data_IF_705944028369
#
_entry.id   IF_705944028369
#
_cell.length_a   1.000
_cell.length_b   1.000
_cell.length_c   1.000
_cell.angle_alpha   90.00
_cell.angle_beta   90.00
_cell.angle_gamma   90.00
#
_symmetry.space_group_name_H-M   'P 1'
#
loop_
_entity.id
_entity.type
_entity.pdbx_description
1 polymer ?
#
# COMPACT_ATOMS: atom_id res chain seq x y z
N UNK A 1 5.18 15.92 -22.81
CA UNK A 1 5.21 14.81 -21.80
C UNK A 1 5.77 15.38 -20.82
N UNK A 2 5.24 15.43 -19.71
CA UNK A 2 5.21 15.88 -18.45
C UNK A 2 6.66 14.96 -17.63
N UNK A 3 7.75 15.62 -17.85
CA UNK A 3 8.85 15.11 -17.29
C UNK A 3 8.41 15.10 -15.61
N UNK A 4 8.44 13.86 -15.26
CA UNK A 4 8.44 12.91 -14.26
C UNK A 4 9.97 13.04 -13.37
N UNK A 5 9.37 14.16 -12.14
CA UNK A 5 10.66 14.87 -11.35
C UNK A 5 10.63 13.97 -10.07
N UNK A 6 11.83 12.78 -10.55
CA UNK A 6 12.35 11.69 -9.57
C UNK A 6 13.27 12.44 -8.56
N UNK A 7 12.42 12.54 -7.13
CA UNK A 7 13.70 13.33 -6.23
C UNK A 7 14.29 12.36 -5.57
N UNK A 8 14.29 10.67 -5.65
CA UNK A 8 15.14 10.02 -4.85
C UNK A 8 15.70 8.87 -6.43
N UNK A 9 16.87 8.83 -6.08
CA UNK A 9 17.62 7.54 -6.93
C UNK A 9 16.98 6.36 -7.07
N UNK A 10 16.76 5.14 -8.17
CA UNK A 10 16.42 4.20 -7.69
C UNK A 10 17.43 3.16 -6.88
N UNK A 11 18.49 3.34 -6.79
CA UNK A 11 19.25 2.34 -5.55
C UNK A 11 18.90 2.88 -4.69
N UNK A 12 18.72 4.32 -4.04
CA UNK A 12 18.47 4.26 -2.30
C UNK A 12 16.26 3.89 -2.45
N UNK A 13 15.79 3.89 -3.17
CA UNK A 13 14.51 3.87 -2.94
C UNK A 13 14.05 2.51 -2.87
N UNK A 14 15.39 2.08 -4.07
CA UNK A 14 15.17 0.27 -3.26
C UNK A 14 15.51 -0.10 -2.51
N UNK A 15 16.97 0.12 -1.68
CA UNK A 15 17.49 0.16 -0.66
C UNK A 15 16.57 -0.08 0.63
N UNK A 16 15.92 1.63 0.83
CA UNK A 16 14.75 2.11 2.03
C UNK A 16 13.59 0.80 1.49
N UNK A 17 12.90 0.63 0.14
CA UNK A 17 11.62 -0.43 0.32
C UNK A 17 12.05 -1.60 0.88
N UNK A 18 13.53 -2.42 0.25
CA UNK A 18 14.17 -3.58 1.10
C UNK A 18 14.60 -3.78 2.48
N UNK A 19 14.14 -2.71 3.19
CA UNK A 19 14.90 -2.17 4.65
C UNK A 19 13.40 -2.28 4.91
N UNK A 20 12.67 -1.52 4.97
CA UNK A 20 10.98 -1.90 5.35
C UNK A 20 10.51 -3.18 5.00
N UNK A 21 10.75 -4.06 3.72
CA UNK A 21 10.15 -5.28 4.00
C UNK A 21 10.93 -6.22 4.69
N UNK A 22 12.30 -5.99 5.24
CA UNK A 22 12.78 -7.05 6.12
C UNK A 22 12.66 -6.83 7.22
N UNK A 23 12.07 -5.80 7.92
CA UNK A 23 10.93 -5.85 9.08
C UNK A 23 10.05 -6.17 9.55
N UNK A 24 9.39 -6.83 7.87
CA UNK A 24 8.36 -7.68 8.40
C UNK A 24 8.02 -8.90 8.12
N UNK A 25 9.36 -8.95 6.97
CA UNK A 25 9.18 -10.32 6.36
C UNK A 25 10.75 -11.04 6.62
N UNK A 26 10.45 -12.31 7.47
CA UNK A 26 11.86 -12.84 7.61
C UNK A 26 12.04 -13.60 6.68
N UNK A 27 11.87 -14.25 5.74
CA UNK A 27 12.23 -14.78 4.89
C UNK A 27 13.43 -13.76 3.62
N UNK A 28 14.64 -14.72 3.48
CA UNK A 28 15.73 -13.40 2.63
C UNK A 28 14.92 -13.47 1.00
N UNK A 29 15.27 -12.49 0.46
CA UNK A 29 15.33 -12.13 -0.96
C UNK A 29 15.97 -13.09 -1.34
N UNK A 30 15.58 -13.54 -2.51
CA UNK A 30 16.15 -14.53 -3.20
C UNK A 30 16.86 -14.05 -4.85
N UNK A 31 16.00 -13.42 -5.55
CA UNK A 31 15.79 -12.43 -6.62
C UNK A 31 15.74 -10.98 -6.27
N UNK A 32 17.06 -9.94 -6.82
CA UNK A 32 16.73 -9.12 -6.71
C UNK A 32 15.58 -8.12 -7.68
N UNK A 33 15.63 -8.88 -8.84
CA UNK A 33 15.36 -8.64 -10.15
C UNK A 33 13.68 -8.63 -10.17
N UNK A 34 13.65 -9.97 -9.29
CA UNK A 34 11.98 -10.38 -9.15
C UNK A 34 11.78 -9.73 -8.17
N UNK A 35 12.28 -9.09 -7.42
CA UNK A 35 12.10 -8.41 -5.99
C UNK A 35 11.20 -6.98 -6.63
N UNK A 36 12.12 -6.80 -7.67
CA UNK A 36 12.14 -5.41 -8.29
C UNK A 36 10.79 -5.11 -8.74
N UNK A 37 10.55 -6.25 -9.85
CA UNK A 37 9.90 -5.82 -11.11
C UNK A 37 8.21 -6.40 -9.83
N UNK A 38 7.95 -7.42 -8.49
CA UNK A 38 6.93 -7.49 -7.69
C UNK A 38 6.41 -6.32 -7.52
N UNK A 39 7.49 -5.04 -7.06
CA UNK A 39 7.36 -4.16 -5.88
C UNK A 39 7.51 -3.01 -6.84
N UNK A 40 7.48 -3.05 -7.72
CA UNK A 40 7.75 -1.63 -8.77
C UNK A 40 6.65 -0.13 -8.45
N UNK A 41 6.00 -0.65 -8.05
CA UNK A 41 5.14 0.80 -7.92
C UNK A 41 5.42 0.90 -6.06
N UNK A 42 5.39 0.77 -5.22
CA UNK A 42 6.11 1.30 -3.94
C UNK A 42 7.54 1.50 -4.48
N UNK A 43 8.16 1.16 -5.08
CA UNK A 43 9.70 1.44 -5.26
C UNK A 43 9.28 2.91 -6.19
N UNK A 44 8.64 2.46 -7.17
CA UNK A 44 8.28 3.75 -7.65
C UNK A 44 7.93 5.38 -7.16
N UNK A 45 6.63 4.61 -6.08
CA UNK A 45 6.23 5.61 -5.03
C UNK A 45 7.04 6.26 -4.32
N UNK A 46 8.58 5.96 -3.69
CA UNK A 46 9.65 6.06 -3.08
C UNK A 46 10.40 7.32 -4.13
N UNK A 47 10.64 6.99 -5.11
CA UNK A 47 11.09 7.75 -6.22
C UNK A 47 10.76 9.02 -6.34
N UNK A 48 9.11 8.72 -6.52
CA UNK A 48 8.16 10.26 -6.47
C UNK A 48 8.39 10.64 -5.33
N UNK A 49 8.64 10.26 -4.03
CA UNK A 49 8.93 11.02 -3.11
C UNK A 49 7.21 11.00 -2.22
N UNK A 50 6.43 10.46 -3.11
CA UNK A 50 5.11 9.96 -2.34
C UNK A 50 4.80 9.25 -0.79
N UNK A 51 5.79 8.33 -0.98
CA UNK A 51 5.93 6.98 -0.61
C UNK A 51 7.11 7.61 0.77
N UNK A 52 6.93 7.53 1.94
CA UNK A 52 8.22 7.47 2.99
C UNK A 52 7.15 6.55 4.31
N UNK A 53 8.62 6.10 5.03
CA UNK A 53 8.22 5.73 6.30
C UNK A 53 8.59 6.12 7.66
N UNK A 54 7.20 6.37 7.97
CA UNK A 54 7.58 7.25 9.30
C UNK A 54 7.48 6.16 10.84
N UNK A 55 8.31 5.93 11.53
CA UNK A 55 8.34 4.89 12.72
C UNK A 55 8.38 3.75 12.05
N UNK A 56 8.65 3.33 10.87
CA UNK A 56 8.70 2.03 9.94
C UNK A 56 7.38 1.57 9.43
N UNK A 57 6.61 2.59 9.26
CA UNK A 57 4.76 2.49 9.01
C UNK A 57 5.47 3.24 7.65
N UNK A 58 4.40 2.58 6.67
CA UNK A 58 4.56 3.42 5.31
C UNK A 58 2.93 4.30 5.54
N UNK A 59 3.30 5.66 4.74
CA UNK A 59 2.72 6.77 4.48
C UNK A 59 2.71 7.21 2.95
N UNK A 60 1.88 7.23 2.56
CA UNK A 60 1.81 6.92 0.85
C UNK A 60 0.39 8.49 0.68
N UNK A 61 1.05 9.70 0.08
CA UNK A 61 1.04 11.17 -0.26
C UNK A 61 -0.30 10.30 -1.89
N UNK A 62 -0.83 10.45 -2.07
CA UNK A 62 -1.69 10.25 -3.59
C UNK A 62 -1.13 11.23 -4.31
N UNK A 63 -0.86 10.50 -5.33
CA UNK A 63 -0.63 11.27 -6.74
C UNK A 63 -1.97 12.00 -6.99
N UNK A 64 -3.08 11.68 -7.12
CA UNK A 64 -4.29 12.07 -7.14
C UNK A 64 -5.77 12.14 -5.99
N UNK A 65 -5.51 13.28 -4.88
CA UNK A 65 -6.28 13.08 -3.72
C UNK A 65 -7.84 13.06 -4.00
N UNK A 66 -8.41 12.14 -3.61
CA UNK A 66 -9.90 11.76 -3.49
C UNK A 66 -10.65 13.13 -2.80
N UNK A 67 -11.46 14.13 -4.17
CA UNK A 67 -12.56 15.23 -4.02
C UNK A 67 -13.37 14.39 -3.37
N UNK A 68 -14.03 15.53 -2.21
CA UNK A 68 -15.46 15.29 -1.74
C UNK A 68 -16.33 16.25 -2.89
N UNK A 69 -17.47 16.12 -2.76
CA UNK A 69 -18.54 16.70 -3.07
C UNK A 69 -18.54 18.38 -3.56
N UNK A 70 -17.68 18.81 -2.85
CA UNK A 70 -17.53 20.48 -2.67
C UNK A 70 -16.40 20.54 -3.03
N UNK A 71 -15.90 19.50 -4.00
CA UNK A 71 -14.39 20.60 -4.64
C UNK A 71 -13.35 20.11 -3.59
N UNK A 72 -13.38 19.83 -2.03
CA UNK A 72 -12.17 19.88 -1.17
C UNK A 72 -11.72 18.57 -1.28
N UNK A 73 -10.44 18.64 -0.46
CA UNK A 73 -9.55 16.83 -0.50
C UNK A 73 -10.11 15.95 0.46
N UNK A 74 -11.13 14.91 0.57
CA UNK A 74 -11.53 13.71 1.28
C UNK A 74 -10.19 13.15 1.78
N UNK A 75 -9.39 12.51 0.64
CA UNK A 75 -8.48 11.95 1.30
C UNK A 75 -7.00 11.97 0.40
N UNK A 76 -5.79 12.52 0.76
CA UNK A 76 -4.99 12.95 0.04
C UNK A 76 -3.90 12.08 0.84
N UNK A 77 -3.65 11.37 1.82
CA UNK A 77 -2.48 10.57 2.50
C UNK A 77 -3.41 9.56 2.97
N UNK A 78 -2.59 8.51 2.83
CA UNK A 78 -2.66 7.09 3.77
C UNK A 78 -1.57 6.93 4.56
N UNK A 79 -1.81 6.27 5.41
CA UNK A 79 -1.11 6.15 6.89
C UNK A 79 -1.62 4.78 7.23
N UNK A 80 -0.65 3.56 6.95
CA UNK A 80 -1.18 2.38 6.46
C UNK A 80 -1.06 1.48 8.48
N UNK A 81 -1.99 0.87 8.80
CA UNK A 81 -1.77 -0.17 9.85
C UNK A 81 -0.63 -0.98 9.31
N UNK A 82 0.02 -1.66 10.47
CA UNK A 82 1.26 -2.35 9.64
C UNK A 82 0.56 -4.22 10.38
N UNK A 83 -0.21 -4.13 11.43
CA UNK A 83 -0.60 -5.60 11.95
C UNK A 83 -2.66 -5.38 11.80
N UNK A 84 -3.20 -6.69 11.30
CA UNK A 84 -4.58 -6.90 12.10
C UNK A 84 -4.38 -7.81 13.34
N UNK A 85 -5.14 -7.60 14.68
CA UNK A 85 -5.14 -8.13 15.52
C UNK A 85 -6.36 -9.58 14.81
N UNK A 86 -5.95 -9.87 15.83
CA UNK A 86 -6.70 -12.31 15.15
C UNK A 86 -8.13 -11.61 16.05
N UNK A 87 -8.83 -10.85 17.01
CA UNK A 87 -10.37 -10.86 16.81
C UNK A 87 -10.80 -9.57 15.26
N UNK A 88 -10.06 -9.03 15.19
CA UNK A 88 -10.29 -8.31 13.80
C UNK A 88 -10.26 -8.84 12.77
N UNK A 89 -9.62 -9.95 12.53
CA UNK A 89 -9.25 -11.28 11.20
C UNK A 89 -10.83 -11.28 11.35
N UNK A 90 -11.48 -12.20 12.84
CA UNK A 90 -12.44 -13.08 12.58
C UNK A 90 -13.74 -12.03 12.28
N UNK A 91 -13.63 -10.86 12.77
CA UNK A 91 -14.64 -9.59 12.27
C UNK A 91 -14.82 -9.60 10.50
N UNK A 92 -13.51 -9.24 10.58
CA UNK A 92 -13.42 -9.23 8.72
C UNK A 92 -13.74 -10.36 7.88
N UNK A 93 -13.90 -11.49 8.20
CA UNK A 93 -13.97 -12.88 7.97
C UNK A 93 -15.61 -13.58 7.93
N UNK A 94 -15.98 -12.72 9.00
CA UNK A 94 -17.06 -13.10 9.28
C UNK A 94 -18.38 -13.03 8.06
N UNK A 95 -19.06 -13.89 7.88
CA UNK A 95 -20.34 -14.15 6.99
C UNK A 95 -19.33 -14.25 5.52
N UNK A 96 -18.02 -15.06 5.42
CA UNK A 96 -17.68 -15.34 4.09
C UNK A 96 -17.69 -16.45 4.03
N UNK A 97 -17.66 -17.39 2.70
CA UNK A 97 -17.23 -18.74 2.43
C UNK A 97 -16.09 -19.06 1.58
N UNK A 98 -15.07 -19.36 2.28
CA UNK A 98 -13.82 -19.66 1.57
C UNK A 98 -14.20 -20.72 0.82
N UNK A 99 -13.45 -20.61 -0.37
CA UNK A 99 -12.48 -20.13 -1.10
C UNK A 99 -13.18 -19.02 -1.59
N UNK A 100 -14.54 -19.31 -2.29
CA UNK A 100 -15.25 -18.12 -3.26
C UNK A 100 -15.33 -16.60 -2.28
N UNK A 101 -15.10 -16.36 -1.13
CA UNK A 101 -14.92 -14.90 -1.17
C UNK A 101 -13.82 -14.27 -0.62
N UNK A 102 -12.73 -14.67 -1.00
CA UNK A 102 -11.32 -14.47 -0.76
C UNK A 102 -11.30 -13.09 -1.20
N UNK A 103 -11.65 -12.96 -2.20
CA UNK A 103 -11.48 -11.65 -3.04
C UNK A 103 -12.12 -10.52 -2.41
N UNK A 104 -13.08 -10.47 -1.80
CA UNK A 104 -13.77 -9.52 -0.81
C UNK A 104 -13.26 -9.79 0.65
N UNK A 105 -12.48 -10.79 1.24
CA UNK A 105 -11.41 -10.44 2.32
C UNK A 105 -10.48 -10.04 1.64
N UNK A 106 -10.04 -9.44 0.69
CA UNK A 106 -8.73 -9.16 0.09
C UNK A 106 -9.05 -7.46 0.54
N UNK A 107 -10.23 -7.19 -0.34
CA UNK A 107 -11.11 -5.83 -0.40
C UNK A 107 -11.08 -5.30 1.50
N UNK A 108 -11.25 -6.16 1.95
CA UNK A 108 -12.18 -5.73 3.47
C UNK A 108 -10.66 -5.55 4.46
N UNK A 109 -9.32 -6.63 4.06
CA UNK A 109 -8.30 -6.63 4.67
C UNK A 109 -7.59 -4.94 3.96
N UNK A 110 -7.23 -4.64 3.34
CA UNK A 110 -6.74 -3.54 2.61
C UNK A 110 -7.80 -1.89 3.06
N UNK A 111 -8.82 -2.37 3.27
CA UNK A 111 -9.56 -1.24 3.66
C UNK A 111 -9.29 -1.01 5.36
N UNK A 112 -9.11 -2.02 5.94
CA UNK A 112 -9.04 -2.15 7.10
C UNK A 112 -7.70 -1.80 7.66
N UNK A 113 -6.25 -1.77 6.70
CA UNK A 113 -5.20 -1.76 6.68
C UNK A 113 -4.95 -0.19 6.69
N UNK A 114 -5.62 0.81 5.40
CA UNK A 114 -5.13 2.17 5.28
C UNK A 114 -6.45 3.15 5.98
N UNK A 115 -7.16 2.08 6.77
CA UNK A 115 -8.48 2.56 7.92
C UNK A 115 -9.45 3.72 6.90
N UNK A 116 -9.79 3.90 5.75
CA UNK A 116 -10.36 4.07 4.43
C UNK A 116 -11.66 2.34 4.87
N UNK A 117 -12.76 3.13 4.52
CA UNK A 117 -14.38 2.18 3.92
C UNK A 117 -13.52 1.66 2.46
N UNK A 118 -13.84 0.65 1.98
CA UNK A 118 -14.21 -0.66 0.99
C UNK A 118 -14.47 0.32 -0.18
N UNK A 119 -15.47 1.12 -0.31
CA UNK A 119 -15.92 1.91 -1.26
C UNK A 119 -14.83 3.17 -1.61
N UNK A 120 -14.02 3.51 -1.14
CA UNK A 120 -12.95 4.25 -1.06
C UNK A 120 -12.30 4.06 -1.78
N UNK A 121 -11.91 2.25 -2.23
CA UNK A 121 -11.00 1.83 -2.85
C UNK A 121 -11.40 2.11 -4.31
N UNK A 122 -12.28 2.32 -4.87
CA UNK A 122 -13.07 2.68 -6.07
C UNK A 122 -12.25 3.90 -6.54
N UNK A 123 -12.06 5.06 -5.75
CA UNK A 123 -11.64 6.17 -5.69
C UNK A 123 -10.35 6.42 -5.99
N UNK A 124 -9.58 5.68 -5.58
CA UNK A 124 -8.27 5.63 -5.55
C UNK A 124 -7.98 5.64 -6.71
N UNK A 125 -6.73 6.79 -7.62
CA UNK A 125 -6.22 5.88 -9.04
C UNK A 125 -5.04 4.39 -8.85
N UNK A 126 -5.48 3.71 -10.29
CA UNK A 126 -5.05 3.15 -10.55
C UNK A 126 -3.17 2.64 -9.79
N UNK A 127 -2.42 3.66 -9.80
CA UNK A 127 -1.26 3.30 -9.79
C UNK A 127 -0.97 3.54 -7.80
N UNK A 128 -1.63 4.41 -6.94
CA UNK A 128 -2.00 4.91 -5.67
C UNK A 128 -2.39 3.02 -5.05
N UNK A 129 -3.15 2.97 -5.85
CA UNK A 129 -4.21 1.40 -5.42
C UNK A 129 -2.95 0.11 -5.36
N UNK A 130 -2.15 0.45 -6.57
CA UNK A 130 -1.25 -0.57 -6.87
C UNK A 130 -0.70 -0.74 -5.83
N UNK A 131 0.07 0.55 -5.01
CA UNK A 131 1.15 0.51 -4.02
C UNK A 131 0.67 0.41 -2.40
N UNK A 132 -1.10 0.79 -2.75
CA UNK A 132 -1.33 0.21 -1.55
C UNK A 132 -1.40 -1.38 -1.41
N UNK A 133 -2.28 -1.61 -2.52
CA UNK A 133 -2.39 -3.50 -2.64
C UNK A 133 -0.74 -3.97 -2.40
N UNK A 134 0.55 -3.74 -3.03
CA UNK A 134 1.50 -4.49 -2.63
C UNK A 134 1.81 -4.10 -1.35
N UNK A 135 2.16 -3.05 -0.18
CA UNK A 135 2.35 -2.68 0.57
C UNK A 135 1.23 -3.52 1.87
N UNK A 136 -0.12 -3.30 1.38
CA UNK A 136 -0.90 -4.18 2.69
C UNK A 136 -0.56 -5.82 2.93
N UNK A 137 0.14 -6.55 1.68
CA UNK A 137 0.35 -7.72 1.23
C UNK A 137 1.71 -8.26 2.06
N UNK A 138 2.57 -7.03 2.85
CA UNK A 138 3.73 -7.03 3.18
C UNK A 138 3.31 -7.46 5.04
N UNK A 139 2.16 -7.21 4.97
CA UNK A 139 1.10 -7.11 6.81
C UNK A 139 0.33 -8.50 6.63
N UNK A 140 0.41 -9.47 5.87
CA UNK A 140 -0.40 -10.30 5.64
C UNK A 140 -0.14 -11.55 5.24
#
# INVERSE_FOLDING_TARGET
METTNYVIAEEIAIEDFKNFYKSFIRKPIKDEEQFKDEFFAPIEAIKLGNLIFEDSKPVLTLEKPVKNTEGGTALGEVKFKTRVPVMTMKNLQHGLTMPNDQFELSIRLIAYLIDQPAAMLDKIENFDLEVITKLTAVFL
#
